data_IF_890080200963
#
_entry.id   IF_890080200963
#
_cell.length_a   1.000
_cell.length_b   1.000
_cell.length_c   1.000
_cell.angle_alpha   90.00
_cell.angle_beta   90.00
_cell.angle_gamma   90.00
#
_symmetry.space_group_name_H-M   'P 1'
#
loop_
_entity.id
_entity.type
_entity.pdbx_description
1 polymer ?
#
# COMPACT_ATOMS: atom_id res chain seq x y z
N UNK A 1 -14.88 8.72 -7.86
CA UNK A 1 -15.97 8.73 -6.56
C UNK A 1 -15.85 9.90 -5.97
N UNK A 2 -16.13 11.02 -5.20
CA UNK A 2 -16.01 11.88 -4.82
C UNK A 2 -15.27 11.67 -3.61
N UNK A 3 -14.78 12.13 -2.97
CA UNK A 3 -14.42 12.31 -1.31
C UNK A 3 -15.86 12.46 -0.65
N UNK A 4 -16.28 11.70 0.28
CA UNK A 4 -17.39 11.71 0.50
C UNK A 4 -17.62 10.44 0.98
N UNK A 5 -18.35 10.10 2.44
CA UNK A 5 -19.12 9.25 2.88
C UNK A 5 -19.45 8.44 1.97
N UNK A 6 -19.52 7.44 1.56
CA UNK A 6 -19.91 6.27 1.00
C UNK A 6 -20.96 5.47 1.34
N UNK A 7 -22.19 5.42 0.83
CA UNK A 7 -23.35 4.77 2.05
C UNK A 7 -23.82 4.03 1.43
N UNK A 8 -23.57 2.84 1.88
CA UNK A 8 -23.27 1.64 1.12
C UNK A 8 -25.07 0.80 1.78
N UNK A 9 -26.23 0.67 1.64
CA UNK A 9 -27.37 0.52 1.85
C UNK A 9 -27.16 -1.34 1.45
N UNK A 10 -27.95 -2.26 2.26
CA UNK A 10 -28.45 -3.26 2.55
C UNK A 10 -27.33 -4.53 2.26
N UNK A 11 -25.83 -4.45 2.95
CA UNK A 11 -25.51 -5.37 2.88
C UNK A 11 -25.89 -6.02 3.90
N UNK A 12 -26.12 -7.64 3.79
CA UNK A 12 -26.08 -8.77 5.06
C UNK A 12 -24.96 -9.65 5.09
N UNK A 13 -24.40 -9.69 6.28
CA UNK A 13 -23.49 -10.44 6.67
C UNK A 13 -23.61 -11.72 7.49
N UNK A 14 -23.26 -12.66 7.81
CA UNK A 14 -23.53 -14.02 8.37
C UNK A 14 -22.69 -14.33 9.22
N UNK A 15 -22.99 -14.28 10.54
CA UNK A 15 -21.97 -14.78 11.26
C UNK A 15 -22.13 -16.12 11.60
N UNK A 16 -21.58 -16.93 11.85
CA UNK A 16 -21.71 -18.34 12.05
C UNK A 16 -21.14 -18.47 13.20
N UNK A 17 -21.66 -18.29 15.03
CA UNK A 17 -21.24 -17.90 16.13
C UNK A 17 -21.21 -19.16 16.42
N UNK A 18 -22.04 -20.30 16.72
CA UNK A 18 -21.26 -21.80 16.41
C UNK A 18 -20.01 -21.91 16.49
N UNK A 19 -19.61 -21.43 15.22
CA UNK A 19 -18.15 -21.91 14.43
C UNK A 19 -17.41 -20.95 15.92
N UNK A 20 -17.23 -20.20 16.40
CA UNK A 20 -16.39 -19.49 17.15
C UNK A 20 -16.83 -19.60 18.65
N UNK A 21 -17.54 -21.17 19.15
CA UNK A 21 -17.67 -20.61 20.26
C UNK A 21 -19.06 -20.33 21.59
N UNK A 22 -19.68 -19.00 20.24
CA UNK A 22 -20.92 -18.67 20.92
C UNK A 22 -22.19 -19.16 21.10
N UNK A 23 -23.03 -18.79 22.07
CA UNK A 23 -23.82 -19.21 22.01
C UNK A 23 -25.01 -18.14 21.54
N UNK A 24 -26.47 -18.91 21.44
CA UNK A 24 -27.39 -18.11 20.56
C UNK A 24 -28.07 -16.88 21.61
N UNK A 25 -27.45 -16.70 22.87
CA UNK A 25 -27.44 -16.33 23.92
C UNK A 25 -26.62 -15.27 24.53
N UNK A 26 -25.37 -14.88 23.81
CA UNK A 26 -24.23 -14.40 24.10
C UNK A 26 -24.69 -13.06 23.23
N UNK A 27 -23.93 -11.92 24.06
CA UNK A 27 -24.36 -10.24 23.51
C UNK A 27 -22.71 -10.60 22.99
N UNK A 28 -22.55 -10.47 21.57
CA UNK A 28 -21.60 -10.02 21.14
C UNK A 28 -21.71 -8.26 20.44
N UNK A 29 -20.19 -7.77 20.25
CA UNK A 29 -19.98 -6.75 19.71
C UNK A 29 -19.47 -7.26 18.25
N UNK A 30 -20.03 -6.56 17.02
CA UNK A 30 -19.82 -6.86 15.59
C UNK A 30 -18.76 -5.57 15.27
N UNK A 31 -17.88 -5.85 14.60
CA UNK A 31 -17.23 -4.49 13.32
C UNK A 31 -17.05 -4.57 12.70
N UNK A 32 -17.96 -3.96 11.40
CA UNK A 32 -17.16 -4.12 9.49
C UNK A 32 -16.61 -3.64 9.20
N UNK A 33 -15.22 -3.97 9.09
CA UNK A 33 -14.36 -2.78 8.09
C UNK A 33 -14.29 -2.90 6.87
N UNK A 34 -14.10 -2.27 6.08
CA UNK A 34 -14.76 -2.31 4.05
C UNK A 34 -12.98 -1.37 3.94
N UNK A 35 -12.61 -2.06 2.55
CA UNK A 35 -11.91 -1.64 1.30
C UNK A 35 -12.45 -1.57 0.60
N UNK A 36 -12.12 -0.04 -0.04
CA UNK A 36 -12.62 0.05 -1.33
C UNK A 36 -11.55 -0.46 -2.32
N UNK A 37 -12.01 -1.30 -3.31
CA UNK A 37 -10.86 -2.01 -4.41
C UNK A 37 -11.31 -1.75 -5.45
N UNK A 38 -10.07 -1.33 -6.05
CA UNK A 38 -10.37 -1.49 -8.02
C UNK A 38 -10.19 -2.44 -8.73
N UNK A 39 -11.38 -2.92 -10.12
CA UNK A 39 -11.17 -4.30 -10.47
C UNK A 39 -10.56 -3.95 -11.80
N UNK A 40 -9.03 -4.32 -11.71
CA UNK A 40 -8.28 -4.46 -13.01
C UNK A 40 -8.49 -5.85 -13.94
N UNK A 41 -9.36 -5.54 -14.77
CA UNK A 41 -9.47 -6.71 -15.95
C UNK A 41 -8.67 -7.06 -16.84
N UNK A 42 -8.83 -8.87 -16.66
CA UNK A 42 -8.23 -9.38 -17.48
C UNK A 42 -7.59 -8.73 -19.09
N UNK A 43 -6.48 -8.67 -19.25
CA UNK A 43 -5.74 -8.61 -20.79
C UNK A 43 -4.54 -8.46 -20.77
N UNK A 44 -3.75 -8.40 -21.78
CA UNK A 44 -2.72 -8.40 -22.16
C UNK A 44 -2.43 -6.84 -21.77
N UNK A 45 -1.04 -6.38 -21.42
CA UNK A 45 -0.03 -5.00 -21.22
C UNK A 45 1.32 -5.38 -21.65
N UNK A 46 1.82 -4.05 -21.95
CA UNK A 46 3.30 -4.07 -22.06
C UNK A 46 3.86 -3.57 -20.55
N UNK A 47 4.51 -4.51 -20.02
CA UNK A 47 5.36 -3.97 -19.00
C UNK A 47 6.79 -3.41 -19.44
N UNK A 48 7.32 -2.30 -18.48
CA UNK A 48 8.44 -1.55 -18.92
C UNK A 48 8.06 -0.49 -19.77
N UNK A 49 8.83 0.50 -20.09
CA UNK A 49 8.48 1.41 -20.82
C UNK A 49 9.99 2.20 -22.12
N UNK A 50 11.01 1.40 -21.99
CA UNK A 50 12.06 1.55 -22.86
C UNK A 50 13.22 2.41 -22.58
N UNK A 51 12.74 3.05 -21.10
CA UNK A 51 13.70 4.27 -20.69
C UNK A 51 13.55 4.32 -19.26
N UNK A 52 13.18 3.92 -18.49
CA UNK A 52 13.18 4.29 -17.07
C UNK A 52 14.09 3.12 -16.22
N UNK A 53 14.55 2.71 -15.63
CA UNK A 53 15.61 1.62 -15.00
C UNK A 53 14.75 0.85 -14.93
N UNK A 54 14.80 -0.36 -15.45
CA UNK A 54 14.11 -1.28 -14.95
C UNK A 54 15.00 -2.83 -14.95
N UNK A 55 14.84 -3.45 -13.85
CA UNK A 55 15.52 -4.65 -13.47
C UNK A 55 15.02 -6.14 -14.27
N UNK A 56 13.38 -5.62 -14.80
CA UNK A 56 13.19 -6.77 -15.73
C UNK A 56 14.04 -7.46 -16.48
N UNK A 57 14.37 -6.60 -17.17
CA UNK A 57 15.34 -7.21 -18.13
C UNK A 57 14.41 -7.95 -19.37
N UNK A 58 13.69 -7.73 -20.48
CA UNK A 58 13.09 -8.48 -21.12
C UNK A 58 12.47 -9.87 -20.54
N UNK A 59 11.22 -9.57 -20.35
CA UNK A 59 9.69 -10.24 -20.05
C UNK A 59 9.51 -11.52 -21.99
N UNK A 60 10.14 -10.96 -22.35
CA UNK A 60 9.35 -12.38 -24.03
C UNK A 60 10.72 -13.11 -24.04
N UNK A 61 10.29 -14.42 -24.00
CA UNK A 61 11.10 -15.25 -24.46
C UNK A 61 12.29 -15.38 -25.75
N UNK A 62 11.99 -14.50 -26.53
CA UNK A 62 12.80 -14.03 -27.84
C UNK A 62 14.52 -13.22 -27.73
N UNK A 63 14.90 -12.83 -26.48
CA UNK A 63 16.14 -12.23 -26.25
C UNK A 63 16.90 -12.44 -25.39
N UNK A 64 17.73 -13.13 -25.97
CA UNK A 64 19.66 -13.36 -25.24
C UNK A 64 20.07 -11.95 -25.08
N UNK A 65 19.67 -10.87 -23.90
CA UNK A 65 20.77 -9.87 -23.58
C UNK A 65 21.91 -9.87 -23.19
N UNK A 66 23.31 -10.01 -23.86
CA UNK A 66 24.75 -10.01 -22.87
C UNK A 66 24.44 -9.47 -21.64
N UNK A 67 25.57 -10.07 -21.04
CA UNK A 67 26.16 -9.30 -19.47
C UNK A 67 26.50 -8.03 -19.48
N UNK A 68 26.04 -7.27 -19.04
CA UNK A 68 26.68 -6.18 -18.88
C UNK A 68 25.87 -4.65 -19.69
N UNK A 69 24.64 -4.66 -20.41
CA UNK A 69 23.36 -3.39 -20.65
C UNK A 69 22.68 -3.56 -19.51
N UNK A 70 22.87 -2.24 -18.86
CA UNK A 70 21.31 -1.77 -18.51
C UNK A 70 20.56 -1.50 -19.33
N UNK A 71 19.50 -3.00 -19.37
CA UNK A 71 18.47 -2.48 -20.40
C UNK A 71 17.07 -2.26 -20.06
N UNK A 72 16.86 -0.87 -20.57
CA UNK A 72 15.66 -0.50 -21.18
C UNK A 72 14.45 -1.09 -21.95
N UNK A 73 14.09 -2.20 -21.00
CA UNK A 73 13.46 -3.72 -21.96
C UNK A 73 11.59 -2.84 -21.36
N UNK A 74 10.74 -3.28 -22.79
CA UNK A 74 9.65 -3.19 -22.79
C UNK A 74 9.59 -4.87 -23.31
N UNK A 75 8.33 -5.53 -22.51
CA UNK A 75 7.79 -6.93 -22.54
C UNK A 75 6.47 -6.74 -22.89
N UNK A 76 5.90 -7.88 -23.76
CA UNK A 76 4.51 -8.09 -23.63
C UNK A 76 3.96 -9.06 -22.81
N UNK A 77 3.23 -9.15 -21.54
CA UNK A 77 2.69 -9.57 -21.24
C UNK A 77 1.05 -10.93 -21.46
N UNK A 78 1.23 -11.55 -22.04
CA UNK A 78 0.11 -12.39 -23.18
C UNK A 78 -0.54 -13.36 -22.06
N UNK A 79 0.10 -13.59 -21.21
CA UNK A 79 -0.66 -14.53 -20.10
C UNK A 79 0.53 -15.08 -19.20
N UNK A 80 0.14 -16.58 -18.22
CA UNK A 80 0.51 -16.34 -17.15
C UNK A 80 1.94 -17.41 -17.57
N UNK A 81 1.83 -17.78 -18.65
CA UNK A 81 2.71 -19.04 -18.50
C UNK A 81 3.87 -18.96 -19.45
N UNK A 82 5.48 -19.50 -19.40
CA UNK A 82 6.18 -19.33 -20.27
C UNK A 82 7.12 -17.96 -20.18
N UNK A 83 6.76 -17.29 -19.30
CA UNK A 83 7.40 -15.94 -19.00
C UNK A 83 9.31 -16.82 -18.27
N UNK A 84 10.22 -15.51 -18.74
CA UNK A 84 11.56 -15.57 -17.68
C UNK A 84 12.02 -14.29 -17.28
N UNK A 85 12.82 -14.78 -16.36
CA UNK A 85 13.24 -13.08 -15.55
C UNK A 85 14.88 -13.75 -15.82
N UNK A 86 15.71 -13.20 -16.62
CA UNK A 86 16.88 -13.17 -16.75
C UNK A 86 17.61 -14.17 -17.14
N UNK A 87 16.36 -14.96 -18.11
CA UNK A 87 16.50 -16.61 -18.30
C UNK A 87 15.77 -17.47 -17.80
N UNK A 88 15.82 -17.04 -16.41
CA UNK A 88 15.44 -18.11 -15.12
C UNK A 88 13.64 -17.74 -15.27
N UNK A 89 13.14 -19.20 -15.14
CA UNK A 89 11.85 -19.42 -15.40
C UNK A 89 10.85 -18.61 -14.00
N UNK A 90 9.83 -18.30 -14.67
CA UNK A 90 9.15 -16.97 -13.60
C UNK A 90 7.77 -18.23 -13.58
N UNK A 91 7.30 -18.47 -12.04
CA UNK A 91 6.51 -19.49 -12.08
C UNK A 91 5.24 -19.54 -12.25
N UNK A 92 4.88 -20.02 -12.93
CA UNK A 92 3.48 -20.14 -13.59
C UNK A 92 1.88 -19.90 -12.75
N UNK A 93 2.56 -20.25 -11.20
CA UNK A 93 1.39 -19.97 -9.81
C UNK A 93 2.04 -18.09 -9.45
N UNK A 94 2.64 -17.21 -10.36
CA UNK A 94 3.54 -16.40 -9.70
C UNK A 94 2.74 -15.23 -10.54
N UNK A 95 1.60 -14.36 -9.87
CA UNK A 95 1.28 -13.72 -10.45
C UNK A 95 1.61 -12.27 -11.71
N UNK A 96 1.35 -12.84 -12.90
CA UNK A 96 1.69 -11.77 -13.83
C UNK A 96 1.02 -10.06 -14.49
N UNK A 97 -0.40 -10.35 -14.10
CA UNK A 97 -0.85 -9.55 -13.69
C UNK A 97 -1.65 -9.27 -15.43
N UNK A 98 -1.64 -10.56 -16.13
CA UNK A 98 -2.61 -10.97 -17.24
C UNK A 98 -3.59 -11.13 -16.75
N UNK A 99 -4.29 -11.82 -15.97
CA UNK A 99 -5.27 -12.70 -15.12
C UNK A 99 -6.02 -11.15 -14.61
N UNK A 100 -7.25 -11.44 -14.26
CA UNK A 100 -8.07 -10.24 -13.78
C UNK A 100 -8.06 -10.31 -12.24
N UNK A 101 -7.71 -8.67 -11.20
CA UNK A 101 -7.44 -8.86 -9.67
C UNK A 101 -8.14 -7.68 -9.41
N UNK A 102 -8.22 -7.73 -7.97
CA UNK A 102 -8.87 -6.19 -7.30
C UNK A 102 -7.44 -5.43 -6.79
N UNK A 103 -7.36 -5.04 -7.02
CA UNK A 103 -6.18 -3.66 -5.99
C UNK A 103 -7.03 -2.59 -5.12
N UNK A 104 -6.11 -2.40 -4.19
CA UNK A 104 -6.75 -1.21 -2.70
C UNK A 104 -6.56 0.15 -4.12
N UNK A 105 -7.97 0.59 -4.06
CA UNK A 105 -7.97 1.94 -4.25
C UNK A 105 -7.05 3.03 -4.07
N UNK A 106 -6.56 3.58 -2.59
CA UNK A 106 -5.93 4.18 -1.48
C UNK A 106 -4.92 2.85 -1.15
N UNK A 107 -3.74 3.91 -0.44
CA UNK A 107 -2.95 3.44 0.29
C UNK A 107 -3.55 3.14 1.71
N UNK A 108 -3.02 2.39 2.76
CA UNK A 108 -2.95 2.19 3.85
C UNK A 108 -3.44 3.27 4.55
N UNK A 109 -4.46 4.28 5.08
CA UNK A 109 -4.47 5.56 5.57
C UNK A 109 -4.11 4.44 7.55
N UNK A 110 -3.19 5.89 8.24
CA UNK A 110 -3.57 5.60 9.24
C UNK A 110 -4.75 5.23 10.56
N UNK A 111 -6.15 5.38 10.08
CA UNK A 111 -7.31 4.94 10.65
C UNK A 111 -7.27 3.95 10.40
N UNK A 112 -7.23 3.12 8.80
CA UNK A 112 -7.32 2.05 8.52
C UNK A 112 -6.30 1.06 9.67
N UNK A 113 -5.07 1.39 9.49
CA UNK A 113 -3.79 0.68 10.34
C UNK A 113 -4.56 0.89 11.75
N UNK A 114 -5.35 1.89 12.58
CA UNK A 114 -5.50 1.87 13.81
C UNK A 114 -6.57 1.09 13.88
N UNK A 115 -7.78 0.76 13.09
CA UNK A 115 -8.48 -0.01 13.26
C UNK A 115 -7.87 -1.50 13.16
N UNK A 116 -6.88 -2.04 12.42
CA UNK A 116 -6.10 -3.19 12.46
C UNK A 116 -5.59 -3.49 13.85
N UNK A 117 -4.63 -2.59 14.47
CA UNK A 117 -3.88 -2.63 16.01
C UNK A 117 -4.93 -2.55 16.78
N UNK A 118 -6.00 -2.29 16.53
CA UNK A 118 -7.59 -2.07 17.87
C UNK A 118 -7.97 -3.67 18.22
N UNK A 119 -7.87 -4.20 16.57
CA UNK A 119 -8.74 -6.36 16.88
C UNK A 119 -7.22 -6.82 17.47
N UNK A 120 -6.04 -6.71 17.36
CA UNK A 120 -4.75 -7.67 17.84
C UNK A 120 -4.96 -7.47 19.38
N UNK A 121 -4.28 -8.51 20.09
CA UNK A 121 -4.16 -9.41 21.30
C UNK A 121 -2.61 -8.01 21.60
N UNK A 122 -2.52 -7.54 22.92
CA UNK A 122 -1.25 -6.98 23.35
C UNK A 122 0.10 -7.68 22.79
N UNK A 123 0.71 -9.06 22.15
CA UNK A 123 1.64 -9.81 22.22
C UNK A 123 1.76 -9.06 20.06
N UNK A 124 0.80 -9.05 20.22
CA UNK A 124 0.64 -9.29 18.13
C UNK A 124 0.92 -7.45 18.52
N UNK A 125 0.34 -6.73 18.94
CA UNK A 125 0.53 -5.40 18.92
C UNK A 125 1.83 -4.62 18.73
N UNK A 126 2.39 -5.56 19.78
CA UNK A 126 4.51 -5.18 20.02
C UNK A 126 4.70 -5.29 18.44
N UNK A 127 4.51 -6.21 18.03
CA UNK A 127 5.17 -6.71 16.89
C UNK A 127 5.40 -5.39 15.45
N UNK A 128 3.46 -4.64 15.97
CA UNK A 128 3.32 -3.79 14.29
C UNK A 128 3.52 -2.73 14.80
N UNK A 129 3.98 -2.10 15.94
CA UNK A 129 4.14 -0.83 16.31
C UNK A 129 5.78 -0.59 17.37
N UNK A 130 6.60 0.13 16.93
CA UNK A 130 8.32 -0.11 17.53
C UNK A 130 7.58 0.50 18.85
N UNK A 131 7.17 1.52 19.15
CA UNK A 131 7.06 1.95 20.92
C UNK A 131 6.00 0.40 21.81
N UNK A 132 6.05 0.23 22.75
CA UNK A 132 5.95 -1.00 23.38
C UNK A 132 4.37 -0.32 23.54
N UNK A 133 3.18 -1.39 23.72
CA UNK A 133 1.87 -1.01 23.94
C UNK A 133 1.64 -1.06 25.44
N UNK A 134 2.55 -0.62 26.45
CA UNK A 134 2.66 -0.58 27.83
C UNK A 134 3.36 0.97 28.06
N UNK A 135 3.74 1.69 26.61
CA UNK A 135 4.26 2.61 27.17
C UNK A 135 2.87 3.51 27.24
N UNK A 136 3.04 4.57 27.97
CA UNK A 136 2.26 5.63 28.52
C UNK A 136 1.49 6.11 27.55
N UNK A 137 -0.21 6.70 27.86
CA UNK A 137 -0.84 7.29 27.01
C UNK A 137 -0.45 8.72 26.51
N UNK A 138 -1.16 9.11 25.54
CA UNK A 138 -0.46 9.73 24.53
C UNK A 138 0.84 9.57 23.73
N UNK A 139 1.86 8.40 24.15
CA UNK A 139 3.00 8.33 23.55
C UNK A 139 2.51 7.80 22.05
N UNK A 140 3.63 8.28 21.04
CA UNK A 140 3.75 8.27 19.78
C UNK A 140 3.94 6.94 19.26
N UNK A 141 3.19 5.66 19.03
CA UNK A 141 3.23 4.29 18.61
C UNK A 141 4.38 4.19 17.41
N UNK A 142 4.55 4.88 16.54
CA UNK A 142 6.13 5.08 15.44
C UNK A 142 6.75 5.46 15.82
N UNK A 143 7.37 5.88 16.70
CA UNK A 143 8.46 6.63 17.08
C UNK A 143 9.46 5.73 17.25
N UNK A 144 10.81 5.78 16.29
CA UNK A 144 12.01 4.95 16.85
C UNK A 144 13.01 5.93 16.36
N UNK A 145 14.14 4.79 17.03
CA UNK A 145 15.35 5.78 16.27
C UNK A 145 15.65 7.05 16.71
N UNK A 146 16.10 7.65 15.61
CA UNK A 146 16.31 9.10 15.26
C UNK A 146 15.17 9.50 15.05
N UNK A 147 13.67 8.92 14.56
CA UNK A 147 12.13 9.23 14.77
C UNK A 147 11.59 9.38 15.90
N UNK A 148 11.85 10.57 16.60
CA UNK A 148 11.68 10.46 18.06
C UNK A 148 10.07 11.13 18.05
N UNK A 149 9.67 11.81 17.19
CA UNK A 149 8.34 13.01 16.88
C UNK A 149 7.78 12.35 15.11
N UNK A 150 7.16 11.29 14.98
CA UNK A 150 6.44 11.16 13.63
C UNK A 150 5.58 12.07 13.70
N UNK A 151 4.84 12.98 14.09
CA UNK A 151 4.62 13.70 13.42
C UNK A 151 5.01 14.86 12.81
N UNK A 152 6.27 15.12 12.92
CA UNK A 152 6.70 15.97 11.83
C UNK A 152 6.79 15.42 10.25
N UNK A 153 6.40 14.39 10.03
CA UNK A 153 6.44 13.41 9.40
C UNK A 153 4.59 12.84 9.07
N UNK A 154 3.80 14.27 9.78
CA UNK A 154 2.37 13.74 9.79
C UNK A 154 2.18 12.17 9.99
N UNK A 155 2.48 11.42 10.44
CA UNK A 155 1.96 10.39 11.73
C UNK A 155 1.63 10.63 13.10
N UNK A 156 0.31 10.57 13.24
CA UNK A 156 -0.24 10.97 14.27
C UNK A 156 -0.84 9.68 15.28
N UNK A 157 -0.68 8.60 14.85
CA UNK A 157 -0.80 7.47 15.33
C UNK A 157 -0.25 7.36 16.34
N UNK A 158 -1.13 7.59 18.13
CA UNK A 158 -0.73 7.24 19.40
C UNK A 158 -0.94 5.84 20.13
N UNK A 159 -0.43 5.96 21.28
CA UNK A 159 -1.00 5.31 22.72
C UNK A 159 -2.36 6.04 23.28
N UNK A 160 -3.56 5.48 22.91
CA UNK A 160 -4.83 6.63 23.56
C UNK A 160 -5.18 5.63 25.22
N UNK A 161 -4.85 4.31 25.23
CA UNK A 161 -4.64 3.94 26.61
C UNK A 161 -3.62 2.67 26.15
N UNK A 162 -2.88 2.81 27.18
CA UNK A 162 -1.73 1.94 27.39
C UNK A 162 -2.32 0.11 27.79
N UNK A 163 -1.62 -0.69 27.12
CA UNK A 163 -1.74 -2.01 27.71
C UNK A 163 -1.71 -2.41 29.22
N UNK A 164 -2.53 -3.05 29.66
CA UNK A 164 -2.37 -3.21 31.14
C UNK A 164 -2.38 -4.57 31.32
N UNK A 165 -1.68 -5.59 31.92
CA UNK A 165 -2.03 -7.28 32.14
C UNK A 165 -2.24 -7.71 30.75
N UNK A 166 -3.04 -8.52 30.74
CA UNK A 166 -3.39 -9.16 29.78
C UNK A 166 -4.44 -8.78 28.46
N UNK A 167 -4.56 -7.02 29.10
CA UNK A 167 -5.54 -6.45 28.11
C UNK A 167 -5.25 -5.01 27.04
N UNK A 168 -4.85 -5.75 25.82
CA UNK A 168 -5.01 -4.92 24.85
C UNK A 168 -4.67 -3.28 24.65
N UNK A 169 -3.52 -2.41 24.10
CA UNK A 169 -3.36 -1.20 24.24
C UNK A 169 -4.69 -0.86 23.14
N UNK A 170 -4.96 0.63 23.35
CA UNK A 170 -6.45 1.56 22.32
C UNK A 170 -5.73 2.33 21.97
N UNK A 171 -5.27 2.54 20.38
CA UNK A 171 -4.77 3.28 19.55
C UNK A 171 -5.91 4.02 19.19
N UNK A 172 -5.09 5.23 18.97
CA UNK A 172 -5.76 6.07 17.65
C UNK A 172 -4.94 7.21 16.95
N UNK A 173 -5.56 8.12 16.23
CA UNK A 173 -4.94 9.02 15.55
C UNK A 173 -5.26 10.42 16.02
N UNK A 174 -4.10 11.02 16.37
CA UNK A 174 -4.78 12.54 17.01
C UNK A 174 -2.96 13.73 16.77
N UNK A 175 -3.85 14.46 16.08
CA UNK A 175 -2.49 15.27 16.31
C UNK A 175 -2.41 16.50 17.41
N UNK A 176 -2.96 16.69 18.23
CA UNK A 176 -2.85 17.97 19.49
C UNK A 176 -2.82 15.92 20.85
N UNK A 177 -3.11 15.48 20.40
CA UNK A 177 -3.21 14.16 21.54
C UNK A 177 -4.25 14.41 22.41
N UNK A 178 -5.26 14.51 22.27
CA UNK A 178 -6.42 15.13 23.07
C UNK A 178 -7.97 14.95 22.49
N UNK A 179 -8.32 14.98 21.55
CA UNK A 179 -9.07 15.06 20.67
C UNK A 179 -8.68 13.50 19.53
N UNK A 180 -9.65 12.49 19.70
CA UNK A 180 -9.77 11.52 18.92
C UNK A 180 -10.73 10.94 17.86
N UNK A 181 -11.55 12.19 17.79
CA UNK A 181 -12.77 11.86 16.28
C UNK A 181 -11.57 11.99 15.29
N UNK A 182 -12.46 10.82 14.52
CA UNK A 182 -12.26 10.24 13.34
C UNK A 182 -12.09 10.52 12.19
N UNK A 183 -12.54 11.58 12.22
CA UNK A 183 -12.82 12.71 10.80
C UNK A 183 -12.05 13.88 10.85
N UNK A 184 -11.00 14.45 11.73
CA UNK A 184 -10.25 15.72 12.25
C UNK A 184 -9.34 15.29 12.64
N UNK A 185 -8.35 14.31 12.75
CA UNK A 185 -6.99 14.60 13.47
C UNK A 185 -6.17 13.41 12.83
N UNK A 186 -5.95 13.06 11.21
CA UNK A 186 -4.80 12.61 10.53
C UNK A 186 -5.17 11.51 10.05
N UNK A 187 -6.61 11.07 10.47
CA UNK A 187 -7.00 9.14 10.04
C UNK A 187 -6.72 8.86 8.90
N UNK A 188 -7.20 9.81 7.74
CA UNK A 188 -7.25 10.06 6.57
C UNK A 188 -6.14 9.93 5.54
N UNK A 189 -5.17 10.50 6.64
CA UNK A 189 -3.60 10.56 6.10
C UNK A 189 -3.13 8.92 5.83
N UNK A 190 -2.24 8.84 4.35
CA UNK A 190 -1.51 7.25 4.10
C UNK A 190 -0.21 7.28 5.38
N UNK A 191 -0.48 5.77 5.86
CA UNK A 191 0.32 5.47 7.11
C UNK A 191 1.72 5.03 6.89
N UNK A 192 2.42 6.35 6.55
CA UNK A 192 4.00 5.79 6.94
C UNK A 192 4.94 5.29 8.01
N UNK A 193 5.86 5.00 8.06
CA UNK A 193 6.69 4.06 8.88
C UNK A 193 5.82 2.31 8.82
N UNK A 194 5.00 2.01 8.61
CA UNK A 194 5.18 0.29 7.85
C UNK A 194 6.68 0.21 7.28
N UNK A 195 6.84 -1.58 7.62
CA UNK A 195 7.79 -2.13 7.41
C UNK A 195 6.98 -3.54 6.32
N UNK A 196 7.58 -4.04 6.01
CA UNK A 196 7.29 -5.40 5.04
C UNK A 196 6.02 -5.72 5.65
N UNK A 197 6.64 -6.41 6.72
CA UNK A 197 6.03 -7.37 7.89
C UNK A 197 4.87 -6.83 8.55
N UNK A 198 4.47 -5.36 8.64
CA UNK A 198 3.78 -4.61 8.90
C UNK A 198 2.24 -4.55 7.91
N UNK A 199 2.90 -4.99 6.88
CA UNK A 199 2.24 -4.32 5.31
C UNK A 199 1.75 -5.86 5.22
N UNK A 200 2.38 -6.87 5.22
CA UNK A 200 1.79 -8.18 5.21
C UNK A 200 0.85 -8.73 6.22
N UNK A 201 0.93 -8.39 7.58
CA UNK A 201 -0.16 -8.85 8.99
C UNK A 201 -1.15 -8.07 8.30
N UNK A 202 -0.88 -6.97 7.72
CA UNK A 202 -2.22 -6.09 7.63
C UNK A 202 -3.28 -6.60 6.58
N UNK A 203 -2.84 -7.26 5.34
CA UNK A 203 -2.96 -7.83 4.49
C UNK A 203 -3.57 -9.23 4.96
N UNK A 204 -3.36 -9.84 5.69
CA UNK A 204 -3.27 -11.02 6.71
C UNK A 204 -4.94 -11.10 6.59
N UNK A 205 -4.57 -10.21 7.82
CA UNK A 205 -5.71 -9.65 8.62
C UNK A 205 -7.13 -9.12 8.01
N UNK A 206 -6.94 -8.44 6.51
CA UNK A 206 -7.52 -8.05 6.09
C UNK A 206 -8.39 -8.87 4.85
N UNK A 207 -7.99 -10.13 4.94
CA UNK A 207 -7.88 -11.53 3.75
C UNK A 207 -7.84 -10.73 2.56
N UNK A 208 -6.64 -9.85 2.18
CA UNK A 208 -6.48 -9.68 1.34
C UNK A 208 -5.21 -10.52 0.53
N UNK A 209 -3.76 -9.97 -0.46
CA UNK A 209 -2.58 -10.87 -0.81
C UNK A 209 -1.88 -9.17 -1.04
N UNK A 210 -0.62 -9.41 -0.69
CA UNK A 210 0.36 -8.62 -1.71
C UNK A 210 0.06 -8.76 -3.07
N UNK A 211 0.26 -7.38 -4.20
CA UNK A 211 0.42 -7.30 -5.35
C UNK A 211 2.11 -7.70 -5.69
N UNK A 212 1.70 -8.05 -7.12
CA UNK A 212 3.74 -8.56 -7.74
C UNK A 212 3.77 -6.72 -8.17
N UNK A 213 4.87 -6.58 -8.92
CA UNK A 213 5.64 -5.70 -9.55
C UNK A 213 5.03 -5.73 -11.00
N UNK A 214 4.49 -6.80 -11.84
CA UNK A 214 3.79 -6.87 -12.49
C UNK A 214 2.36 -6.34 -12.32
N UNK A 215 1.42 -6.87 -11.71
CA UNK A 215 0.58 -6.32 -10.95
C UNK A 215 0.22 -4.89 -11.18
N UNK A 216 1.28 -4.23 -10.07
CA UNK A 216 1.37 -2.95 -9.81
C UNK A 216 1.69 -2.02 -11.26
N UNK A 217 2.12 -2.51 -12.38
CA UNK A 217 2.69 -2.01 -13.41
C UNK A 217 1.19 -1.85 -14.16
N UNK A 218 0.66 -3.40 -14.51
CA UNK A 218 -0.86 -3.26 -14.96
C UNK A 218 -1.83 -2.11 -14.23
N UNK A 219 -1.72 -1.93 -13.26
CA UNK A 219 -2.92 -1.67 -12.50
C UNK A 219 -2.69 -0.02 -12.94
N UNK A 220 -1.50 0.64 -12.75
CA UNK A 220 -1.04 1.73 -13.09
C UNK A 220 -1.09 2.47 -14.77
N UNK A 221 -0.99 1.75 -15.67
CA UNK A 221 -0.81 1.59 -17.04
C UNK A 221 -1.89 1.26 -17.98
N UNK A 222 -2.42 0.41 -17.07
CA UNK A 222 -3.68 -0.64 -17.80
C UNK A 222 -2.79 -0.67 -19.40
N UNK A 223 -3.46 -1.30 -20.23
CA UNK A 223 -3.47 -2.40 -21.17
C UNK A 223 -2.80 -1.03 -23.07
N UNK A 224 -2.93 0.16 -22.18
CA UNK A 224 -2.41 1.07 -22.91
C UNK A 224 -1.35 1.04 -24.08
N UNK A 225 -0.97 2.17 -25.16
CA UNK A 225 -0.10 2.39 -25.57
C UNK A 225 1.46 2.68 -24.78
N UNK A 226 2.38 2.16 -24.04
CA UNK A 226 3.58 2.98 -23.43
C UNK A 226 3.55 4.39 -23.81
N UNK A 227 3.61 5.07 -22.90
CA UNK A 227 4.38 6.37 -22.79
C UNK A 227 5.85 6.46 -22.17
N UNK A 228 7.08 6.99 -22.58
CA UNK A 228 8.09 6.76 -21.98
C UNK A 228 8.04 7.90 -21.17
N UNK A 229 8.95 6.58 -19.69
CA UNK A 229 9.15 7.17 -18.64
C UNK A 229 7.76 8.07 -17.92
N UNK A 230 6.27 7.54 -18.16
CA UNK A 230 5.06 7.94 -17.52
C UNK A 230 4.69 7.65 -16.31
N UNK A 231 4.55 8.38 -15.80
CA UNK A 231 3.97 8.33 -14.20
C UNK A 231 2.24 7.37 -14.00
N UNK A 232 1.84 6.82 -12.91
CA UNK A 232 0.14 6.32 -12.90
C UNK A 232 -0.59 6.95 -13.43
N UNK A 233 -0.63 8.43 -13.92
CA UNK A 233 -1.43 9.04 -14.26
C UNK A 233 -1.42 9.12 -15.91
N UNK A 234 -0.34 8.65 -16.90
CA UNK A 234 -0.07 8.51 -18.26
C UNK A 234 0.62 9.58 -18.62
N UNK A 235 1.20 10.59 -17.62
CA UNK A 235 2.13 11.52 -18.06
C UNK A 235 3.78 11.09 -18.01
N UNK A 236 4.91 11.58 -18.44
CA UNK A 236 5.80 11.15 -18.36
C UNK A 236 6.52 12.72 -17.26
N UNK A 237 7.86 12.01 -16.29
CA UNK A 237 8.75 12.88 -15.87
C UNK A 237 8.96 14.35 -16.29
N UNK A 238 9.29 15.55 -15.99
CA UNK A 238 9.49 16.82 -16.00
C UNK A 238 7.87 17.95 -16.31
N UNK A 239 6.53 17.11 -16.06
CA UNK A 239 5.57 17.84 -16.08
C UNK A 239 5.89 18.53 -14.66
N UNK A 240 5.04 19.84 -14.80
CA UNK A 240 5.17 20.65 -13.21
C UNK A 240 4.46 20.14 -12.39
N UNK A 241 5.31 20.05 -11.34
CA UNK A 241 5.37 19.68 -9.73
C UNK A 241 4.65 20.66 -8.72
N UNK A 242 3.79 20.45 -8.17
CA UNK A 242 3.26 21.35 -7.82
C UNK A 242 4.25 21.97 -6.82
N UNK A 243 4.33 23.39 -6.63
CA UNK A 243 5.55 24.07 -6.14
C UNK A 243 5.34 24.41 -4.49
N UNK A 244 4.40 24.41 -3.98
CA UNK A 244 3.97 23.97 -2.47
C UNK A 244 3.25 23.58 -2.46
N UNK A 245 3.54 22.37 -1.17
CA UNK A 245 3.10 20.92 -0.31
C UNK A 245 1.68 22.01 0.54
N UNK A 246 1.41 22.86 0.19
CA UNK A 246 0.11 23.30 0.59
C UNK A 246 -1.16 23.08 0.67
N UNK A 247 -2.12 22.67 1.77
CA UNK A 247 -3.20 22.22 2.12
C UNK A 247 -4.87 23.05 2.24
N UNK A 248 -5.73 22.67 1.91
CA UNK A 248 -6.58 23.26 2.45
C UNK A 248 -7.24 22.13 3.39
N UNK A 249 -7.76 22.41 4.57
CA UNK A 249 -7.89 21.58 6.19
C UNK A 249 -6.86 20.29 5.92
N UNK A 250 -5.80 20.74 6.35
CA UNK A 250 -4.74 19.93 6.60
C UNK A 250 -4.99 18.80 7.87
N UNK A 251 -5.27 17.75 7.77
CA UNK A 251 -5.24 16.12 8.36
C UNK A 251 -6.71 16.53 8.86
N UNK A 252 -7.52 17.21 8.37
CA UNK A 252 -9.05 16.73 7.78
C UNK A 252 -9.35 15.86 7.39
N UNK A 253 -10.73 15.22 7.03
CA UNK A 253 -11.61 14.25 5.92
C UNK A 253 -11.13 15.25 4.82
N UNK A 254 -11.63 16.42 5.03
CA UNK A 254 -11.84 17.56 3.74
C UNK A 254 -10.09 17.88 3.04
N UNK A 255 -8.67 17.17 3.74
CA UNK A 255 -7.49 17.89 3.16
C UNK A 255 -7.63 17.73 2.05
N UNK A 256 -7.41 18.85 0.66
CA UNK A 256 -7.19 18.42 -0.27
C UNK A 256 -6.17 19.25 -0.81
N UNK A 257 -5.37 18.84 -1.30
CA UNK A 257 -4.35 19.85 -2.13
C UNK A 257 -4.60 21.11 -3.09
N UNK A 258 -3.83 22.13 -2.69
CA UNK A 258 -4.10 23.72 -3.08
C UNK A 258 -4.18 24.04 -4.76
N UNK A 259 -2.77 23.13 -5.23
CA UNK A 259 -2.83 23.04 -6.48
C UNK A 259 -3.53 21.88 -6.96
N UNK A 260 -4.18 22.45 -8.14
CA UNK A 260 -5.20 21.59 -8.79
C UNK A 260 -4.24 20.61 -10.09
N UNK A 261 -2.96 20.31 -9.80
CA UNK A 261 -2.72 19.67 -10.48
C UNK A 261 -1.55 18.40 -10.01
N UNK A 262 -2.06 16.84 -10.56
CA UNK A 262 -1.77 15.59 -9.42
C UNK A 262 -0.09 15.93 -9.12
N UNK A 263 -0.25 15.50 -8.07
CA UNK A 263 1.21 16.05 -7.79
C UNK A 263 2.31 14.56 -7.42
N UNK A 264 3.12 14.47 -7.94
CA UNK A 264 4.23 14.25 -7.58
C UNK A 264 4.98 15.05 -6.29
N UNK A 265 4.55 14.74 -5.34
CA UNK A 265 5.60 14.92 -3.95
C UNK A 265 6.74 14.54 -3.85
N UNK A 266 7.74 14.51 -4.26
CA UNK A 266 9.05 14.02 -3.66
C UNK A 266 9.43 13.50 -2.39
N UNK A 267 9.22 12.33 -2.00
CA UNK A 267 9.30 11.71 -0.39
C UNK A 267 10.17 12.01 -0.07
N UNK A 268 10.45 13.10 1.16
CA UNK A 268 11.91 13.70 1.61
C UNK A 268 11.60 15.00 1.97
N UNK A 269 10.53 15.91 1.29
CA UNK A 269 9.81 17.00 1.25
C UNK A 269 8.51 17.31 2.14
N UNK A 270 8.68 18.55 3.33
CA UNK A 270 7.49 18.27 3.51
C UNK A 270 6.72 18.76 3.01
N UNK A 271 5.03 18.70 3.32
CA UNK A 271 4.51 17.95 4.14
C UNK A 271 4.91 16.40 3.70
N UNK A 272 5.31 15.68 4.07
CA UNK A 272 6.00 14.36 4.35
C UNK A 272 4.94 13.27 3.12
N UNK A 273 3.58 13.59 4.00
CA UNK A 273 2.57 12.33 3.12
C UNK A 273 1.38 13.02 3.61
N UNK A 274 0.13 12.71 2.76
CA UNK A 274 -1.12 13.59 2.55
C UNK A 274 -2.21 12.50 2.95
N UNK A 275 -3.73 13.15 2.83
CA UNK A 275 -4.89 12.40 2.83
C UNK A 275 -4.28 11.55 1.02
N UNK A 276 -4.79 10.45 1.57
CA UNK A 276 -5.01 9.38 0.00
C UNK A 276 -5.68 9.81 -0.78
N UNK A 277 -5.80 9.93 -1.64
CA UNK A 277 -6.40 10.75 -3.10
C UNK A 277 -6.72 12.40 -2.48
N UNK A 278 -5.26 13.02 -1.95
CA UNK A 278 -6.17 14.31 -1.91
C UNK A 278 -6.08 15.51 -3.06
N UNK A 279 -6.11 14.73 -4.38
CA UNK A 279 -5.91 15.61 -5.39
C UNK A 279 -7.48 15.11 -5.85
N UNK A 280 -7.73 14.48 -5.50
CA UNK A 280 -9.48 13.90 -6.05
C UNK A 280 -10.23 14.80 -5.66
N UNK A 281 -11.01 15.52 -7.21
CA UNK A 281 -12.03 15.81 -6.69
C UNK A 281 -13.22 16.06 -7.87
N UNK A 282 -14.48 16.63 -7.69
CA UNK A 282 -15.76 15.75 -8.63
C UNK A 282 -15.01 16.60 -10.15
N UNK A 283 -14.65 17.80 -9.95
CA UNK A 283 -14.12 17.97 -11.45
C UNK A 283 -12.86 18.07 -11.91
N UNK A 284 -11.98 16.95 -11.22
CA UNK A 284 -10.58 16.57 -11.93
C UNK A 284 -10.67 15.35 -12.79
N UNK A 285 -9.43 15.69 -13.60
CA UNK A 285 -9.32 14.70 -14.26
C UNK A 285 -8.78 13.72 -13.98
N UNK A 286 -8.19 12.55 -14.57
CA UNK A 286 -7.53 11.76 -14.61
C UNK A 286 -5.76 11.95 -13.78
N UNK A 287 -5.65 12.80 -14.58
CA UNK A 287 -4.09 13.86 -14.57
C UNK A 287 -3.88 14.92 -13.48
N UNK A 288 -5.19 15.52 -13.20
CA UNK A 288 -4.84 16.10 -12.33
C UNK A 288 -5.07 15.61 -10.84
N UNK A 289 -6.23 14.62 -10.93
CA UNK A 289 -6.30 13.37 -10.02
C UNK A 289 -5.32 12.61 -9.16
N UNK A 290 -4.09 12.25 -9.93
CA UNK A 290 -3.17 11.32 -9.80
C UNK A 290 -3.46 10.01 -10.31
N UNK A 291 -5.13 9.59 -10.29
CA UNK A 291 -5.65 8.47 -10.75
C UNK A 291 -4.45 8.16 -11.54
N UNK A 292 -4.86 6.38 -11.45
CA UNK A 292 -4.20 5.63 -12.55
C UNK A 292 -5.17 5.55 -13.41
N UNK A 293 -4.78 4.49 -14.82
CA UNK A 293 -5.54 4.16 -16.08
C UNK A 293 -7.14 3.65 -15.20
N UNK A 294 -7.60 2.55 -14.09
CA UNK A 294 -8.38 2.10 -13.66
C UNK A 294 -8.60 3.19 -12.77
N UNK A 295 -8.19 3.86 -12.09
CA UNK A 295 -8.63 4.73 -10.83
C UNK A 295 -8.23 4.20 -9.72
N UNK A 296 -7.06 3.86 -10.04
CA UNK A 296 -5.87 3.41 -8.29
C UNK A 296 -5.32 4.78 -8.29
N UNK A 297 -5.44 4.97 -6.68
CA UNK A 297 -5.07 6.84 -6.51
C UNK A 297 -3.23 6.47 -6.10
N UNK A 298 -2.56 7.30 -6.10
CA UNK A 298 -1.37 7.34 -5.21
C UNK A 298 -0.36 6.94 -5.53
N UNK A 299 -0.44 6.01 -6.91
CA UNK A 299 0.74 5.03 -7.55
C UNK A 299 1.79 5.89 -7.76
N UNK A 300 1.85 6.93 -7.98
CA UNK A 300 3.20 7.98 -8.66
C UNK A 300 3.70 8.80 -7.22
N UNK A 301 2.90 9.03 -6.46
CA UNK A 301 3.22 9.46 -5.44
C UNK A 301 2.86 9.66 -3.86
N UNK A 302 2.91 10.38 -3.08
CA UNK A 302 2.75 10.32 -1.18
C UNK A 302 3.71 9.03 -0.93
N UNK A 303 4.03 7.54 -0.65
CA UNK A 303 4.38 7.45 -0.47
C UNK A 303 4.90 6.06 -1.25
N UNK A 304 6.25 5.36 -1.14
CA UNK A 304 6.68 3.80 -1.75
C UNK A 304 5.98 3.06 -1.78
N UNK A 305 5.20 2.25 -2.84
CA UNK A 305 4.66 0.96 -2.73
C UNK A 305 5.89 0.19 -2.55
N UNK A 306 5.12 -0.90 -1.67
CA UNK A 306 5.90 -2.39 -1.64
C UNK A 306 4.85 -3.51 -2.67
N UNK A 307 6.06 -4.26 -3.56
CA UNK A 307 5.81 -5.50 -4.07
C UNK A 307 6.24 -6.87 -4.20
N UNK A 308 5.99 -7.85 -4.32
CA UNK A 308 6.59 -9.20 -4.60
C UNK A 308 7.07 -8.40 -6.19
N UNK A 309 8.32 -9.06 -5.85
CA UNK A 309 9.22 -8.98 -6.73
C UNK A 309 9.74 -9.90 -8.16
N UNK A 310 10.12 -9.77 -9.04
CA UNK A 310 10.48 -11.16 -9.86
C UNK A 310 12.11 -10.93 -9.67
N UNK A 311 12.89 -10.21 -9.27
CA UNK A 311 13.92 -10.27 -8.70
C UNK A 311 15.03 -11.57 -8.39
N UNK A 312 14.16 -11.60 -7.36
CA UNK A 312 14.88 -12.56 -6.45
C UNK A 312 13.86 -14.36 -6.47
N UNK A 313 14.62 -14.82 -5.85
CA UNK A 313 13.95 -16.38 -5.68
C UNK A 313 12.82 -15.89 -4.95
N UNK A 314 13.32 -15.91 -3.77
CA UNK A 314 12.49 -15.79 -2.51
C UNK A 314 10.59 -15.12 -3.34
N UNK A 315 10.97 -13.99 -4.04
CA UNK A 315 9.69 -13.24 -4.68
C UNK A 315 9.18 -14.16 -5.49
N UNK A 316 9.60 -14.50 -6.88
CA UNK A 316 9.58 -15.88 -7.81
C UNK A 316 8.84 -16.47 -6.99
N UNK A 317 8.93 -17.19 -5.97
CA UNK A 317 8.45 -18.26 -4.91
C UNK A 317 6.93 -18.10 -4.06
N UNK A 318 6.31 -16.69 -4.80
CA UNK A 318 5.12 -16.06 -4.20
C UNK A 318 3.99 -17.17 -4.66
N UNK A 319 3.29 -17.28 -4.25
CA UNK A 319 1.69 -18.14 -4.09
C UNK A 319 1.01 -17.25 -3.48
N UNK A 320 0.18 -16.80 -4.64
CA UNK A 320 -1.24 -15.59 -4.50
C UNK A 320 -2.03 -15.82 -3.67
N UNK A 321 -1.94 -17.16 -2.51
CA UNK A 321 -2.95 -17.41 -1.75
C UNK A 321 -3.71 -16.04 -1.31
N UNK A 322 -4.79 -15.77 -0.24
CA UNK A 322 -5.05 -14.99 -0.25
C UNK A 322 -5.13 -14.95 1.92
N UNK A 323 -5.00 -13.87 2.72
CA UNK A 323 -5.25 -13.92 3.84
C UNK A 323 -6.23 -14.26 4.53
N UNK A 324 -6.45 -15.14 5.65
CA UNK A 324 -7.72 -15.20 6.40
C UNK A 324 -8.13 -14.86 7.61
N UNK A 325 -7.59 -13.78 7.83
CA UNK A 325 -8.19 -13.16 8.89
C UNK A 325 -7.57 -13.13 10.03
N UNK A 326 -6.51 -14.09 9.93
CA UNK A 326 -6.46 -14.34 11.21
C UNK A 326 -4.41 -14.36 11.22
N UNK A 327 -3.62 -13.94 12.27
CA UNK A 327 -2.64 -14.13 12.72
C UNK A 327 -1.75 -14.77 13.10
N UNK A 328 -0.32 -14.82 13.23
CA UNK A 328 0.59 -15.48 14.36
C UNK A 328 0.13 -15.17 15.70
N UNK A 329 0.45 -15.87 16.70
CA UNK A 329 0.17 -15.77 18.11
C UNK A 329 1.30 -14.42 18.14
N UNK A 330 2.32 -14.39 17.39
CA UNK A 330 3.01 -12.82 17.48
C UNK A 330 2.70 -12.20 16.41
N UNK A 331 1.68 -12.13 15.89
CA UNK A 331 1.13 -11.19 15.08
C UNK A 331 2.04 -10.74 13.67
N UNK A 332 2.33 -11.89 13.22
CA UNK A 332 2.98 -11.92 11.80
C UNK A 332 2.07 -12.28 10.84
N UNK A 333 2.26 -12.63 9.23
CA UNK A 333 1.23 -13.21 8.93
C UNK A 333 1.88 -14.59 8.45
N UNK A 334 0.96 -15.43 8.29
CA UNK A 334 1.12 -16.95 8.51
C UNK A 334 1.05 -17.58 7.25
N UNK A 335 0.96 -17.01 6.44
CA UNK A 335 0.03 -17.47 4.80
C UNK A 335 1.24 -18.05 3.62
N UNK A 336 0.88 -19.03 3.77
CA UNK A 336 2.03 -20.45 3.38
C UNK A 336 2.00 -19.77 1.40
N UNK A 337 3.52 -19.60 1.39
CA UNK A 337 3.68 -18.75 -0.03
C UNK A 337 3.97 -17.50 -0.24
N UNK A 338 3.86 -16.80 0.94
CA UNK A 338 4.15 -15.16 1.13
C UNK A 338 5.46 -15.38 1.13
N UNK A 339 6.31 -14.43 0.36
CA UNK A 339 8.02 -14.09 0.77
C UNK A 339 8.07 -13.29 1.71
N UNK A 340 9.14 -13.98 2.59
CA UNK A 340 9.56 -13.42 4.11
C UNK A 340 10.35 -12.10 3.80
N UNK A 341 10.79 -11.48 2.17
CA UNK A 341 11.50 -10.77 2.60
C UNK A 341 11.08 -9.90 1.78
N UNK A 342 10.52 -8.28 2.14
CA UNK A 342 10.46 -7.79 0.96
C UNK A 342 11.01 -7.92 -0.30
N UNK A 343 10.18 -7.51 -1.46
CA UNK A 343 10.32 -7.11 -2.54
C UNK A 343 10.69 -5.58 -2.51
N UNK A 344 11.80 -4.72 -3.00
CA UNK A 344 11.70 -3.88 -3.02
C UNK A 344 10.82 -2.64 -3.45
N UNK A 345 11.01 -1.44 -2.77
CA UNK A 345 9.87 -0.60 -3.32
C UNK A 345 9.69 0.28 -4.48
N UNK A 346 8.52 0.76 -4.89
CA UNK A 346 9.09 1.64 -6.26
C UNK A 346 9.36 3.07 -5.65
N UNK A 347 10.80 3.42 -5.37
CA UNK A 347 10.77 4.82 -5.54
C UNK A 347 11.05 5.80 -6.38
N UNK A 348 10.64 5.35 -7.50
CA UNK A 348 10.54 6.46 -8.21
C UNK A 348 8.60 6.55 -8.89
N UNK A 349 8.82 8.08 -9.23
CA UNK A 349 7.39 8.00 -9.77
C UNK A 349 7.08 7.73 -11.02
N UNK A 350 7.80 6.66 -11.93
CA UNK A 350 7.69 6.32 -13.00
C UNK A 350 6.90 4.97 -13.00
N UNK A 351 6.13 4.81 -13.43
CA UNK A 351 5.25 3.46 -13.13
C UNK A 351 6.29 2.38 -13.81
N UNK A 352 7.13 2.75 -14.77
CA UNK A 352 8.12 1.29 -14.57
C UNK A 352 9.25 1.79 -14.32
N UNK A 353 9.63 2.29 -13.77
CA UNK A 353 11.20 2.13 -12.96
C UNK A 353 11.09 1.45 -11.78
N UNK A 354 11.89 0.55 -11.19
CA UNK A 354 12.01 -0.88 -11.08
C UNK A 354 13.33 -0.59 -10.49
N UNK A 355 13.78 0.95 -10.19
CA UNK A 355 15.80 1.06 -9.81
C UNK A 355 16.11 -0.02 -8.25
N UNK A 356 15.39 -0.12 -7.88
CA UNK A 356 14.68 -0.45 -5.91
C UNK A 356 14.23 -1.67 -5.74
N UNK A 357 13.97 -2.37 -7.02
CA UNK A 357 12.95 -3.54 -6.56
C UNK A 357 13.78 -4.73 -5.85
N UNK A 358 15.41 -4.96 -6.16
CA UNK A 358 16.01 -6.21 -5.85
C UNK A 358 16.51 -5.96 -4.22
N UNK A 359 16.23 -4.76 -3.82
CA UNK A 359 16.29 -4.04 -2.12
C UNK A 359 15.73 -4.42 -1.22
N UNK A 360 16.33 -5.14 -0.44
CA UNK A 360 15.51 -6.04 0.67
C UNK A 360 15.33 -4.42 1.31
N UNK A 361 13.73 -4.27 2.29
CA UNK A 361 13.75 -2.98 2.73
C UNK A 361 13.30 -3.16 3.65
N UNK A 362 13.61 -3.87 4.80
CA UNK A 362 12.94 -4.27 6.25
C UNK A 362 12.58 -3.20 6.57
N UNK A 363 13.78 -1.91 6.95
CA UNK A 363 13.17 -0.75 7.74
C UNK A 363 11.97 0.09 7.57
N UNK A 364 11.89 0.42 8.74
CA UNK A 364 10.51 1.45 8.83
C UNK A 364 11.10 2.88 8.53
N UNK A 365 10.10 3.79 7.44
CA UNK A 365 10.85 4.78 7.29
C UNK A 365 9.57 6.16 6.94
N UNK A 366 9.64 7.29 7.08
CA UNK A 366 8.79 8.08 6.84
C UNK A 366 7.89 8.17 5.71
N UNK A 367 8.73 7.53 4.67
CA UNK A 367 8.19 7.26 3.20
C UNK A 367 8.25 6.27 2.86
N UNK A 368 7.53 4.98 3.32
CA UNK A 368 7.06 3.55 3.45
C UNK A 368 5.90 3.41 3.96
N UNK A 369 4.64 3.23 3.35
CA UNK A 369 3.38 2.99 3.53
C UNK A 369 3.58 1.11 3.09
#
# INVERSE_FOLDING_TARGET
GGAGPNEIKGIKTKFNYADHGYAPTDSIIVSVFAIEMVYIPKSTFIAGDGVSTNTLRKIDNDLSVGAGQQVWDMGIVKGETGLTFKGEPIPDVYPKGFEAFYIMKHEISQHAYVDFLNTLTQEQQASRVPVKPTAADKSWAMAFGSYTNPSVYRNYIRIRTAAIADVAAIYGHSIGGTNWDRESNGGNIACNFLNWDDGLAYLDWAALRPFTELEYEKAGRGHKRVIRGEMAWGYKAGMPVAATNSFTDAGLASEVAKDPQANYLETGKAPWVMRVGAFAKDSTTRYESGGTYYGVMNMSDNLWERCVNVSTPDGRSFVPNHGDGYLSMTGTADVDGWPSAAGGGFRSFQISNRQYAELNETARHPSYG
#
